data_IF_163731821405
#
_entry.id   IF_163731821405
#
_cell.length_a   1.000
_cell.length_b   1.000
_cell.length_c   1.000
_cell.angle_alpha   90.00
_cell.angle_beta   90.00
_cell.angle_gamma   90.00
#
_symmetry.space_group_name_H-M   'P 1'
#
loop_
_entity.id
_entity.type
_entity.pdbx_description
1 polymer ?
#
# COMPACT_ATOMS: atom_id res chain seq x y z
N UNK A 1 39.47 -0.31 -14.61
CA UNK A 1 38.27 -0.98 -13.82
C UNK A 1 37.40 -1.24 -14.24
N UNK A 2 37.49 -2.79 -14.97
CA UNK A 2 36.28 -3.00 -15.80
C UNK A 2 35.37 -3.14 -16.31
N UNK A 3 34.69 -2.23 -17.57
CA UNK A 3 33.51 -1.73 -17.70
C UNK A 3 31.96 -2.84 -17.32
N UNK A 4 32.55 -4.16 -17.38
CA UNK A 4 31.45 -5.40 -16.50
C UNK A 4 31.48 -5.38 -15.31
N UNK A 5 32.33 -5.07 -14.23
CA UNK A 5 32.17 -4.87 -12.96
C UNK A 5 31.20 -3.67 -13.01
N UNK A 6 31.50 -2.15 -13.07
CA UNK A 6 30.77 -1.05 -13.79
C UNK A 6 29.37 -1.13 -13.73
N UNK A 7 28.74 -2.00 -14.89
CA UNK A 7 27.62 -2.00 -15.49
C UNK A 7 26.95 -3.43 -13.82
N UNK A 8 27.92 -4.50 -13.31
CA UNK A 8 27.47 -5.32 -11.94
C UNK A 8 27.46 -4.17 -11.32
N UNK A 9 28.12 -3.26 -10.42
CA UNK A 9 27.90 -2.60 -9.16
C UNK A 9 26.10 -1.34 -9.55
N UNK A 10 26.62 -0.98 -10.87
CA UNK A 10 25.14 -0.45 -11.21
C UNK A 10 23.57 -1.20 -11.25
N UNK A 11 23.97 -2.55 -11.66
CA UNK A 11 22.30 -2.78 -11.64
C UNK A 11 22.37 -3.57 -9.86
N UNK A 12 23.34 -3.80 -9.59
CA UNK A 12 23.27 -3.89 -7.93
C UNK A 12 22.52 -2.94 -7.13
N UNK A 13 22.91 -1.69 -7.68
CA UNK A 13 22.77 -0.34 -6.86
C UNK A 13 21.36 -0.26 -7.02
N UNK A 14 20.99 -0.08 -8.74
CA UNK A 14 19.25 -0.18 -9.31
C UNK A 14 18.36 -1.56 -8.87
N UNK A 15 18.73 -2.82 -8.18
CA UNK A 15 18.39 -3.62 -7.38
C UNK A 15 17.97 -3.47 -6.19
N UNK A 16 18.69 -2.83 -5.26
CA UNK A 16 18.49 -2.44 -3.90
C UNK A 16 17.51 -1.27 -3.74
N UNK A 17 17.19 -0.45 -4.35
CA UNK A 17 16.40 0.89 -5.02
C UNK A 17 15.24 0.55 -4.10
N UNK A 18 14.52 -0.19 -4.72
CA UNK A 18 13.14 -0.51 -4.40
C UNK A 18 12.76 -0.74 -2.43
N UNK A 19 14.25 -1.55 -2.11
CA UNK A 19 13.75 -1.93 -0.78
C UNK A 19 13.91 -0.55 0.48
N UNK A 20 14.25 0.72 -0.19
CA UNK A 20 14.76 1.87 0.19
C UNK A 20 13.64 2.63 -0.07
N UNK A 21 12.82 2.61 -0.99
CA UNK A 21 11.64 3.26 -1.52
C UNK A 21 10.05 2.90 -1.07
N UNK A 22 10.29 1.42 -0.83
CA UNK A 22 9.64 0.63 -0.06
C UNK A 22 9.37 1.45 1.41
N UNK A 23 10.63 1.59 2.25
CA UNK A 23 10.76 1.87 3.55
C UNK A 23 10.31 2.96 3.97
N UNK A 24 10.80 4.19 2.63
CA UNK A 24 9.95 5.78 2.61
C UNK A 24 8.43 5.52 2.29
N UNK A 25 7.90 4.49 1.45
CA UNK A 25 7.14 4.25 1.17
C UNK A 25 5.72 3.90 2.80
N UNK A 26 6.14 2.87 3.53
CA UNK A 26 5.65 2.37 4.50
C UNK A 26 6.04 3.77 5.89
N UNK A 27 6.58 4.46 5.77
CA UNK A 27 6.85 5.38 6.99
C UNK A 27 5.71 6.37 6.53
N UNK A 28 5.48 6.87 4.91
CA UNK A 28 4.61 7.77 4.72
C UNK A 28 3.20 7.70 4.59
N UNK A 29 3.54 6.23 4.60
CA UNK A 29 1.38 5.75 5.25
C UNK A 29 1.38 5.71 6.08
N UNK A 30 2.09 5.51 7.53
CA UNK A 30 2.14 5.68 8.45
C UNK A 30 1.80 6.77 9.38
N UNK A 31 2.26 7.93 8.71
CA UNK A 31 2.18 9.14 9.05
C UNK A 31 0.96 9.71 8.70
N UNK A 32 0.34 9.04 7.35
CA UNK A 32 -0.86 9.42 6.54
C UNK A 32 -1.63 8.78 7.16
N UNK A 33 -1.92 7.75 8.38
CA UNK A 33 -2.74 6.81 8.85
C UNK A 33 -3.29 7.25 9.84
N UNK A 34 -2.13 7.76 10.83
CA UNK A 34 -2.27 8.36 11.92
C UNK A 34 -2.91 9.52 11.97
N UNK A 35 -2.62 10.64 11.19
CA UNK A 35 -3.13 11.90 10.95
C UNK A 35 -4.85 11.58 10.29
N UNK A 36 -5.30 10.44 9.39
CA UNK A 36 -6.32 10.28 8.70
C UNK A 36 -6.98 9.62 9.87
N UNK A 37 -6.66 8.70 10.59
CA UNK A 37 -7.58 8.46 12.18
C UNK A 37 -7.83 9.37 12.64
N UNK A 38 -6.81 10.59 12.98
CA UNK A 38 -7.70 11.40 13.83
C UNK A 38 -8.88 12.15 13.12
N UNK A 39 -8.48 12.35 11.72
CA UNK A 39 -9.65 13.22 10.64
C UNK A 39 -11.06 12.55 10.93
N UNK A 40 -10.55 10.67 11.10
CA UNK A 40 -12.26 10.44 11.14
C UNK A 40 -13.41 11.31 11.88
N UNK A 41 -12.94 11.71 13.15
CA UNK A 41 -14.04 11.98 14.07
C UNK A 41 -14.27 13.72 13.61
N UNK A 42 -13.66 14.32 13.08
CA UNK A 42 -14.61 15.47 12.73
C UNK A 42 -15.50 15.54 10.66
N UNK A 43 -14.46 14.87 9.83
CA UNK A 43 -14.93 14.60 8.97
C UNK A 43 -15.66 13.33 8.74
N UNK A 44 -15.91 12.47 9.52
CA UNK A 44 -16.47 10.47 9.03
C UNK A 44 -15.75 10.21 8.44
N UNK A 45 -16.14 9.07 8.31
CA UNK A 45 -15.83 7.52 7.67
C UNK A 45 -15.19 8.02 6.06
N UNK A 46 -15.70 8.72 5.13
CA UNK A 46 -15.93 9.21 3.52
C UNK A 46 -15.10 10.45 3.65
N UNK A 47 -15.42 11.32 4.28
CA UNK A 47 -14.65 12.61 4.72
C UNK A 47 -12.90 12.04 4.82
N UNK A 48 -12.74 11.19 5.50
CA UNK A 48 -11.40 11.32 5.89
C UNK A 48 -10.88 10.11 4.69
N UNK A 49 -11.45 9.45 4.23
CA UNK A 49 -10.87 8.94 3.07
C UNK A 49 -10.87 9.87 1.87
N UNK A 50 -12.13 10.92 1.47
CA UNK A 50 -11.90 11.44 0.28
C UNK A 50 -10.58 12.49 0.83
N UNK A 51 -10.55 13.47 1.53
CA UNK A 51 -8.90 13.96 2.15
C UNK A 51 -7.66 13.52 1.81
N UNK A 52 -7.41 11.78 1.82
CA UNK A 52 -6.32 11.17 1.51
C UNK A 52 -6.24 11.55 -0.39
N UNK A 53 -7.57 11.61 -0.89
CA UNK A 53 -7.01 11.64 -2.26
C UNK A 53 -7.34 13.19 -3.11
N UNK A 54 -7.96 13.95 -2.44
CA UNK A 54 -8.32 15.62 -2.82
C UNK A 54 -7.05 15.97 -2.24
N UNK A 55 -6.44 15.99 -1.34
CA UNK A 55 -5.29 16.90 -0.68
C UNK A 55 -3.94 16.17 -1.42
N UNK A 56 -3.59 15.27 -1.83
CA UNK A 56 -2.56 14.15 -2.57
C UNK A 56 -2.71 15.00 -4.10
N UNK A 57 -3.96 15.56 -4.59
CA UNK A 57 -4.33 15.56 -5.96
C UNK A 57 -3.21 16.63 -6.39
N UNK A 58 -2.62 17.89 -5.78
CA UNK A 58 -1.96 19.02 -5.98
C UNK A 58 -0.54 18.44 -5.93
N UNK A 59 0.55 17.36 -5.19
CA UNK A 59 1.45 17.14 -4.63
C UNK A 59 1.90 16.03 -5.98
N UNK A 60 1.08 15.03 -6.30
CA UNK A 60 0.85 13.99 -7.16
C UNK A 60 1.44 15.31 -9.01
N UNK A 61 0.92 16.01 -8.99
CA UNK A 61 1.13 16.82 -10.14
C UNK A 61 2.31 17.63 -10.35
N UNK A 62 2.79 17.73 -8.93
CA UNK A 62 3.99 18.81 -8.78
C UNK A 62 4.90 17.64 -8.97
N UNK A 63 4.49 16.65 -8.72
CA UNK A 63 6.15 15.85 -8.62
C UNK A 63 5.85 14.96 -10.17
N UNK A 64 4.88 14.94 -10.64
CA UNK A 64 4.74 14.88 -11.92
C UNK A 64 5.70 15.61 -13.00
N UNK A 65 4.48 16.97 -13.10
CA UNK A 65 5.08 17.76 -13.68
C UNK A 65 6.91 18.77 -13.60
N UNK A 66 7.07 18.52 -11.95
CA UNK A 66 8.40 19.15 -11.41
C UNK A 66 9.32 17.96 -11.95
N UNK A 67 8.99 16.80 -11.90
CA UNK A 67 9.89 15.75 -13.02
C UNK A 67 10.60 15.74 -14.19
N UNK A 68 8.84 16.27 -14.67
CA UNK A 68 9.54 16.34 -16.24
C UNK A 68 10.13 17.43 -16.67
N UNK A 69 9.53 18.68 -15.90
CA UNK A 69 10.98 19.31 -16.40
C UNK A 69 12.31 19.87 -15.85
N UNK A 70 12.36 18.78 -14.66
CA UNK A 70 13.61 18.94 -13.81
C UNK A 70 15.18 17.65 -15.01
N UNK A 71 14.14 16.48 -15.34
CA UNK A 71 14.53 15.29 -16.31
C UNK A 71 14.53 15.59 -18.12
N UNK A 72 13.70 16.57 -18.43
CA UNK A 72 13.74 16.74 -19.89
C UNK A 72 12.95 16.08 -20.41
N UNK A 73 12.47 14.55 -20.14
CA UNK A 73 11.65 13.32 -20.42
C UNK A 73 10.30 14.06 -20.96
N UNK A 74 10.00 13.61 -21.70
CA UNK A 74 8.30 13.83 -22.80
C UNK A 74 7.58 13.02 -21.73
N UNK A 75 6.36 13.45 -21.94
CA UNK A 75 4.71 12.79 -21.25
C UNK A 75 4.50 12.41 -22.09
N UNK A 76 4.56 10.76 -21.63
CA UNK A 76 3.43 9.16 -22.65
C UNK A 76 2.07 9.85 -23.10
N UNK A 77 1.81 9.44 -24.17
CA UNK A 77 0.46 9.57 -24.26
C UNK A 77 -0.35 8.54 -23.38
N UNK A 78 -1.63 8.98 -22.93
CA UNK A 78 -2.48 7.86 -22.25
C UNK A 78 -3.02 7.10 -23.50
N UNK A 79 -2.69 6.10 -23.57
CA UNK A 79 -3.47 4.76 -24.23
C UNK A 79 -4.56 4.05 -23.39
N UNK A 80 -5.67 3.61 -24.24
CA UNK A 80 -6.55 2.81 -23.35
C UNK A 80 -5.99 1.66 -22.63
N UNK A 81 -4.68 0.80 -22.63
CA UNK A 81 -4.62 0.11 -21.37
C UNK A 81 -4.51 0.54 -20.06
N UNK A 82 -3.62 1.86 -20.51
CA UNK A 82 -3.18 2.25 -19.26
C UNK A 82 -4.79 3.26 -18.55
N UNK A 83 -5.20 3.96 -19.10
CA UNK A 83 -6.79 4.60 -18.69
C UNK A 83 -7.57 3.00 -17.85
N UNK A 84 -7.82 2.28 -18.94
CA UNK A 84 -8.38 0.60 -18.30
C UNK A 84 -8.46 -0.37 -16.96
N UNK A 85 -6.61 0.27 -16.58
CA UNK A 85 -5.54 -0.35 -15.59
C UNK A 85 -5.92 0.48 -14.53
N UNK A 86 -5.26 1.71 -14.82
CA UNK A 86 -4.98 2.93 -13.85
C UNK A 86 -7.00 3.13 -13.18
N UNK A 87 -7.82 3.08 -13.91
CA UNK A 87 -9.21 2.87 -13.55
C UNK A 87 -9.62 1.81 -12.72
N UNK A 88 -9.17 0.78 -12.79
CA UNK A 88 -9.84 -0.58 -12.35
C UNK A 88 -8.81 -0.53 -11.07
N UNK A 89 -8.02 -0.03 -11.44
CA UNK A 89 -7.13 -0.16 -10.00
C UNK A 89 -7.79 0.73 -8.80
N UNK A 90 -7.63 2.38 -9.17
CA UNK A 90 -8.66 3.80 -8.34
C UNK A 90 -9.57 2.81 -7.65
N UNK A 91 -10.56 2.63 -8.37
CA UNK A 91 -11.48 1.65 -8.21
C UNK A 91 -11.69 0.63 -7.19
N UNK A 92 -11.17 -0.11 -7.78
CA UNK A 92 -10.50 -1.54 -6.36
C UNK A 92 -10.19 -0.87 -5.22
N UNK A 93 -9.21 0.27 -5.12
CA UNK A 93 -8.54 0.56 -3.96
C UNK A 93 -9.85 1.47 -2.84
N UNK A 94 -10.55 1.78 -4.15
CA UNK A 94 -11.75 2.66 -3.54
C UNK A 94 -12.52 1.63 -2.65
N UNK A 95 -13.21 0.30 -3.51
CA UNK A 95 -13.89 -0.82 -2.62
C UNK A 95 -12.74 -0.92 -1.51
N UNK A 96 -11.56 -1.79 -1.52
CA UNK A 96 -10.74 -2.07 -0.50
C UNK A 96 -10.95 -0.85 1.35
N UNK A 97 -11.09 0.18 0.53
CA UNK A 97 -11.00 1.31 1.86
C UNK A 97 -12.28 1.50 2.12
N UNK A 98 -13.55 1.23 1.53
CA UNK A 98 -15.02 1.17 2.10
C UNK A 98 -15.07 -0.28 2.65
N UNK A 99 -14.61 -1.66 2.28
CA UNK A 99 -14.90 -2.73 3.34
C UNK A 99 -13.59 -2.39 4.57
N UNK A 100 -12.30 -2.03 4.36
CA UNK A 100 -11.53 -2.32 5.40
C UNK A 100 -12.13 -1.20 6.79
N UNK A 101 -13.05 -0.35 6.32
CA UNK A 101 -13.69 1.05 7.07
C UNK A 101 -14.76 0.12 7.78
N UNK A 102 -15.62 -0.86 7.06
CA UNK A 102 -16.88 -1.58 7.41
C UNK A 102 -16.12 -2.83 8.10
N UNK A 103 -15.12 -2.82 8.29
CA UNK A 103 -14.77 -4.39 9.37
C UNK A 103 -14.50 -3.42 10.40
N UNK A 104 -14.03 -2.11 10.60
CA UNK A 104 -13.31 -1.29 11.94
C UNK A 104 -14.73 -0.89 12.57
N UNK A 105 -15.89 -1.22 12.35
CA UNK A 105 -17.58 -0.54 12.82
C UNK A 105 -18.05 -2.24 13.22
N UNK A 106 -17.19 -3.29 13.38
CA UNK A 106 -18.14 -4.67 14.08
C UNK A 106 -17.25 -4.87 15.27
N UNK A 107 -17.93 -5.69 16.00
CA UNK A 107 -17.26 -5.82 17.60
C UNK A 107 -16.30 -6.83 16.85
N UNK A 108 -15.49 -7.79 15.89
CA UNK A 108 -14.62 -8.77 15.89
C UNK A 108 -13.88 -8.40 14.68
N UNK A 109 -13.63 -6.70 14.57
CA UNK A 109 -12.50 -6.28 13.40
C UNK A 109 -10.94 -6.68 13.57
N UNK A 110 -10.84 -7.12 14.31
CA UNK A 110 -9.59 -7.87 14.52
C UNK A 110 -9.16 -9.03 13.86
N UNK A 111 -10.12 -9.90 13.47
CA UNK A 111 -10.04 -11.35 12.33
C UNK A 111 -10.68 -10.90 11.36
N UNK A 112 -11.20 -10.02 10.84
CA UNK A 112 -11.17 -9.09 9.34
C UNK A 112 -10.25 -8.46 8.94
N UNK A 113 -9.77 -7.75 9.71
CA UNK A 113 -8.13 -6.77 9.99
C UNK A 113 -7.11 -8.12 9.38
N UNK A 114 -6.91 -9.26 9.92
CA UNK A 114 -6.31 -9.89 10.38
C UNK A 114 -6.22 -10.43 8.27
N UNK A 115 -7.10 -10.84 8.34
CA UNK A 115 -7.44 -11.95 6.78
C UNK A 115 -7.21 -10.77 5.73
N UNK A 116 -7.86 -9.59 5.75
CA UNK A 116 -6.63 -7.96 4.60
C UNK A 116 -5.99 -8.62 4.77
N UNK A 117 -4.54 -9.19 5.63
CA UNK A 117 -3.60 -8.77 5.39
C UNK A 117 -2.68 -10.22 4.31
N UNK A 118 -3.95 -11.16 4.16
CA UNK A 118 -3.59 -11.89 3.41
C UNK A 118 -3.51 -11.41 1.65
N UNK A 119 -3.48 -9.76 1.58
CA UNK A 119 -3.20 -9.14 0.34
C UNK A 119 -2.23 -9.42 -0.19
N UNK A 120 -1.10 -9.65 0.49
CA UNK A 120 0.02 -10.21 -0.08
C UNK A 120 0.42 -11.30 -0.82
N UNK A 121 -0.25 -12.46 -0.24
CA UNK A 121 -0.16 -13.73 -1.13
C UNK A 121 -1.41 -13.43 -2.01
N UNK A 122 -2.19 -12.83 -2.43
CA UNK A 122 -3.49 -12.61 -3.53
C UNK A 122 -2.46 -11.25 -4.37
N UNK A 123 -1.80 -10.15 -3.94
CA UNK A 123 -1.21 -10.00 -4.98
C UNK A 123 0.07 -10.71 -5.92
N UNK A 124 0.71 -11.64 -5.38
CA UNK A 124 1.38 -12.98 -5.84
C UNK A 124 0.59 -13.17 -6.65
N UNK A 125 -0.33 -13.91 -6.20
CA UNK A 125 -1.12 -14.68 -7.46
C UNK A 125 -1.95 -13.97 -8.77
N UNK A 126 -2.39 -12.45 -8.20
CA UNK A 126 -2.34 -11.71 -9.21
C UNK A 126 -1.54 -11.09 -10.37
N UNK A 127 -0.54 -11.37 -9.81
CA UNK A 127 1.10 -10.97 -10.16
C UNK A 127 0.95 -11.64 -11.09
N UNK A 128 1.03 -13.24 -10.92
CA UNK A 128 1.44 -14.29 -11.44
C UNK A 128 0.62 -14.16 -12.89
N UNK A 129 -1.11 -14.08 -12.45
CA UNK A 129 -1.80 -14.68 -13.34
C UNK A 129 -2.06 -13.17 -14.53
N UNK A 130 -2.04 -11.91 -14.19
CA UNK A 130 -2.03 -10.69 -14.76
C UNK A 130 -0.64 -10.69 -15.65
N UNK A 131 0.58 -10.50 -14.83
CA UNK A 131 2.05 -9.71 -15.11
C UNK A 131 2.81 -11.24 -15.39
N UNK A 132 2.31 -12.07 -15.38
CA UNK A 132 3.45 -13.40 -15.91
C UNK A 132 4.68 -13.90 -14.89
N UNK A 133 4.58 -13.14 -13.85
CA UNK A 133 5.38 -12.97 -12.69
C UNK A 133 5.13 -14.16 -11.79
N UNK A 134 6.60 -14.86 -11.73
CA UNK A 134 6.44 -15.57 -10.31
C UNK A 134 7.47 -15.83 -9.67
N UNK A 135 7.11 -15.82 -8.14
CA UNK A 135 7.89 -15.35 -7.48
C UNK A 135 9.06 -16.58 -7.03
N UNK A 136 10.14 -16.26 -6.93
CA UNK A 136 10.80 -18.00 -6.12
C UNK A 136 10.30 -18.56 -5.07
N UNK A 137 10.65 -19.84 -5.17
CA UNK A 137 9.80 -20.63 -3.80
C UNK A 137 10.68 -20.26 -2.36
N UNK A 138 11.59 -19.58 -2.32
CA UNK A 138 12.40 -19.18 -1.49
C UNK A 138 11.47 -17.59 -1.08
N UNK A 139 11.20 -16.53 -2.10
CA UNK A 139 10.23 -15.75 -1.61
C UNK A 139 8.85 -16.04 -1.53
N UNK A 140 8.49 -17.27 -1.93
CA UNK A 140 6.91 -17.78 -1.49
C UNK A 140 6.81 -17.58 -0.09
N UNK A 141 7.86 -18.84 0.18
CA UNK A 141 8.24 -19.04 1.32
C UNK A 141 7.70 -17.70 2.88
N UNK A 142 8.89 -16.69 2.20
CA UNK A 142 9.02 -15.70 2.67
C UNK A 142 7.96 -15.19 3.38
N UNK A 143 7.21 -15.04 2.45
CA UNK A 143 5.95 -14.10 2.47
C UNK A 143 4.95 -14.91 3.23
N UNK A 144 4.97 -16.23 2.97
CA UNK A 144 3.81 -17.21 3.93
C UNK A 144 4.32 -16.65 5.40
N UNK A 145 5.55 -16.79 5.93
CA UNK A 145 5.72 -17.05 6.94
C UNK A 145 5.29 -15.67 7.66
N UNK A 146 5.62 -14.47 6.87
CA UNK A 146 5.36 -12.89 6.97
C UNK A 146 3.88 -12.51 7.25
N UNK A 147 3.06 -13.51 6.11
CA UNK A 147 1.56 -13.53 6.61
C UNK A 147 0.79 -13.74 8.03
N UNK A 148 1.48 -15.56 8.21
CA UNK A 148 1.57 -16.27 9.93
C UNK A 148 2.22 -14.78 10.81
N UNK A 149 3.15 -14.40 10.35
CA UNK A 149 3.56 -13.42 11.79
C UNK A 149 2.43 -12.48 12.03
N UNK A 150 2.27 -11.82 10.86
CA UNK A 150 0.97 -10.73 11.04
C UNK A 150 -0.56 -11.44 11.36
N UNK A 151 -1.12 -12.05 11.25
CA UNK A 151 -2.10 -13.30 12.01
C UNK A 151 -1.31 -13.08 13.33
N UNK A 152 -0.48 -13.51 13.97
CA UNK A 152 -0.40 -14.13 15.32
C UNK A 152 -0.24 -12.44 15.70
N UNK A 153 0.73 -11.23 15.13
CA UNK A 153 0.10 -10.29 15.47
C UNK A 153 -0.86 -9.41 15.89
N UNK A 154 -2.15 -9.66 15.16
CA UNK A 154 -3.64 -9.31 14.95
C UNK A 154 -4.22 -10.34 16.10
N UNK A 155 -3.80 -11.63 16.76
CA UNK A 155 -4.37 -12.15 17.65
C UNK A 155 -3.93 -11.69 18.82
N UNK A 156 -2.27 -11.41 19.00
CA UNK A 156 -1.78 -10.90 20.49
C UNK A 156 -2.76 -10.02 20.53
N UNK A 157 -2.71 -8.55 19.76
CA UNK A 157 -3.68 -7.62 20.49
C UNK A 157 -5.36 -7.73 20.42
N UNK A 158 -5.66 -8.76 20.47
CA UNK A 158 -7.26 -9.00 20.20
C UNK A 158 -7.56 -10.26 21.83
N UNK A 159 -8.72 -10.30 22.07
CA UNK A 159 -8.89 -11.69 22.53
C UNK A 159 -9.41 -12.66 21.84
N UNK A 160 -8.82 -12.86 20.82
CA UNK A 160 -9.17 -14.01 19.73
C UNK A 160 -8.21 -14.89 20.20
N UNK A 161 -8.94 -16.20 20.60
CA UNK A 161 -7.85 -17.57 20.19
C UNK A 161 -7.61 -18.12 18.98
N UNK A 162 -6.67 -18.84 18.42
CA UNK A 162 -6.48 -19.71 17.48
C UNK A 162 -7.85 -20.35 17.09
N UNK A 163 -8.20 -21.24 17.87
CA UNK A 163 -9.36 -21.67 17.68
C UNK A 163 -10.62 -21.31 17.75
N UNK A 164 -10.71 -20.10 17.85
CA UNK A 164 -11.81 -18.88 17.62
C UNK A 164 -11.69 -18.10 16.43
N UNK A 165 -10.45 -17.69 15.90
CA UNK A 165 -9.80 -17.60 14.43
C UNK A 165 -10.15 -18.91 13.63
N UNK A 166 -10.09 -20.18 13.57
CA UNK A 166 -10.08 -21.40 12.73
C UNK A 166 -12.12 -21.57 12.55
N UNK A 167 -12.25 -20.92 13.80
CA UNK A 167 -13.91 -21.21 13.45
C UNK A 167 -14.94 -19.90 12.74
N UNK A 168 -13.81 -18.68 12.55
CA UNK A 168 -14.03 -17.66 12.17
C UNK A 168 -13.92 -17.42 11.00
N UNK A 169 -13.52 -18.78 9.96
CA UNK A 169 -12.82 -18.44 8.46
C UNK A 169 -15.05 -18.32 7.56
N UNK A 170 -15.64 -18.89 8.36
CA UNK A 170 -17.08 -19.33 7.59
C UNK A 170 -17.85 -17.52 7.97
N UNK A 171 -17.59 -16.64 8.39
CA UNK A 171 -17.82 -15.80 9.13
C UNK A 171 -18.33 -14.46 8.20
N UNK A 172 -18.70 -13.51 8.14
CA UNK A 172 -18.61 -12.27 7.11
C UNK A 172 -18.09 -11.62 6.90
N UNK A 173 -17.23 -11.20 8.38
CA UNK A 173 -16.01 -10.24 8.90
C UNK A 173 -15.23 -11.13 7.85
N UNK A 174 -14.96 -12.47 8.09
CA UNK A 174 -13.78 -12.88 7.76
C UNK A 174 -13.74 -12.67 5.41
N UNK A 175 -14.79 -12.84 5.39
CA UNK A 175 -15.58 -12.95 4.07
C UNK A 175 -14.87 -11.23 3.48
N UNK A 176 -15.32 -10.26 4.19
CA UNK A 176 -15.02 -9.20 4.25
C UNK A 176 -13.66 -8.71 4.19
N UNK A 177 -12.90 -9.09 4.94
CA UNK A 177 -11.39 -9.50 5.40
C UNK A 177 -10.52 -9.65 4.15
N UNK A 178 -11.34 -10.94 3.78
CA UNK A 178 -10.49 -11.89 2.86
C UNK A 178 -10.70 -10.61 1.49
N UNK A 179 -12.00 -10.31 0.54
CA UNK A 179 -12.36 -9.49 -0.14
C UNK A 179 -11.60 -8.27 -0.31
N UNK A 180 -11.55 -7.91 0.81
CA UNK A 180 -10.78 -6.53 0.66
C UNK A 180 -8.85 -6.52 0.60
N UNK A 181 -8.68 -7.56 0.84
CA UNK A 181 -7.32 -8.23 0.81
C UNK A 181 -6.87 -8.64 -0.50
N UNK A 182 -8.26 -9.23 -1.05
CA UNK A 182 -8.06 -9.30 -2.91
C UNK A 182 -8.53 -7.51 -3.78
N UNK A 183 -8.88 -7.42 -3.31
CA UNK A 183 -8.93 -5.92 -4.21
C UNK A 183 -7.86 -5.04 -3.57
N UNK A 184 -7.19 -4.89 -2.56
CA UNK A 184 -5.94 -4.06 -2.45
C UNK A 184 -4.75 -5.08 -3.06
N UNK A 185 -4.88 -6.34 -3.31
CA UNK A 185 -3.96 -7.14 -3.91
C UNK A 185 -3.99 -6.92 -5.83
N UNK A 186 -5.14 -6.96 -5.65
CA UNK A 186 -5.55 -6.64 -7.21
C UNK A 186 -5.04 -5.27 -7.82
N UNK A 187 -5.57 -4.62 -6.74
CA UNK A 187 -5.25 -2.99 -6.92
C UNK A 187 -3.97 -2.26 -7.54
N UNK A 188 -2.81 -2.63 -6.65
CA UNK A 188 -1.16 -2.66 -6.60
C UNK A 188 -0.74 -3.44 -7.70
N UNK A 189 -1.26 -4.88 -8.35
CA UNK A 189 -0.69 -5.21 -9.57
C UNK A 189 -1.65 -4.50 -10.42
N UNK A 190 -3.05 -3.91 -10.99
CA UNK A 190 -3.08 -3.29 -11.49
C UNK A 190 -2.46 -1.69 -11.88
N UNK A 191 -1.96 -1.45 -10.71
CA UNK A 191 -1.13 -0.19 -10.85
C UNK A 191 0.04 -0.40 -11.77
N UNK A 192 0.86 -1.77 -11.66
CA UNK A 192 1.88 -1.52 -11.91
C UNK A 192 1.62 -1.95 -13.49
N UNK A 193 0.83 -3.11 -14.14
CA UNK A 193 0.13 -3.20 -15.24
C UNK A 193 0.24 -1.52 -16.11
N UNK A 194 -0.73 -0.75 -14.88
CA UNK A 194 -0.88 0.95 -15.85
C UNK A 194 0.41 1.44 -16.31
N UNK A 195 1.32 1.24 -15.07
CA UNK A 195 2.49 1.82 -15.48
C UNK A 195 3.52 1.36 -16.54
N UNK A 196 3.23 -0.05 -16.25
CA UNK A 196 3.91 -0.73 -18.24
C UNK A 196 3.36 -0.65 -19.29
N UNK A 197 1.92 -0.15 -19.30
CA UNK A 197 1.42 -0.07 -20.55
C UNK A 197 1.70 1.70 -21.01
N UNK A 198 2.43 2.27 -20.09
CA UNK A 198 2.91 3.43 -20.60
C UNK A 198 4.23 3.28 -21.77
N UNK A 199 3.89 4.12 -22.73
CA UNK A 199 5.34 3.73 -24.05
C UNK A 199 6.09 5.13 -23.04
N UNK A 200 7.27 4.65 -22.20
CA UNK A 200 7.95 5.69 -21.81
C UNK A 200 9.58 5.23 -21.22
N UNK A 201 10.53 5.17 -21.40
CA UNK A 201 11.75 4.71 -21.01
C UNK A 201 12.01 5.23 -19.29
N UNK A 202 11.70 6.06 -19.11
CA UNK A 202 12.06 6.26 -17.99
C UNK A 202 10.00 6.09 -16.97
N UNK A 203 11.22 5.05 -16.07
CA UNK A 203 10.21 4.57 -14.58
C UNK A 203 9.67 5.58 -14.05
N UNK A 204 10.29 6.32 -13.36
CA UNK A 204 9.94 8.04 -12.78
C UNK A 204 9.00 8.72 -13.44
N UNK A 205 9.11 8.42 -14.49
CA UNK A 205 7.71 9.38 -15.39
C UNK A 205 6.59 7.80 -15.51
N UNK A 206 7.27 7.18 -15.46
CA UNK A 206 5.91 6.49 -16.07
C UNK A 206 4.96 6.16 -14.66
N UNK A 207 5.76 5.84 -12.72
CA UNK A 207 5.39 6.07 -11.72
C UNK A 207 4.35 7.68 -11.62
N UNK A 208 5.37 8.92 -11.93
CA UNK A 208 4.27 9.87 -11.24
C UNK A 208 3.03 10.45 -12.24
N UNK A 209 3.17 9.76 -14.23
CA UNK A 209 1.91 9.76 -14.45
C UNK A 209 0.73 9.02 -14.04
N UNK A 210 1.28 7.99 -13.85
CA UNK A 210 0.17 6.97 -13.11
C UNK A 210 -0.13 6.93 -11.26
N UNK A 211 0.33 7.88 -10.78
CA UNK A 211 -0.13 8.30 -9.70
C UNK A 211 -1.16 9.80 -9.90
N UNK A 212 -0.46 10.50 -10.81
CA UNK A 212 -1.42 11.72 -11.07
C UNK A 212 -2.46 11.48 -11.27
N UNK A 213 -2.58 10.54 -12.44
CA UNK A 213 -4.09 9.97 -13.23
C UNK A 213 -4.94 9.31 -11.49
N UNK A 214 -4.17 8.30 -11.56
CA UNK A 214 -4.90 7.48 -10.33
C UNK A 214 -5.54 8.45 -9.01
N UNK A 215 -4.60 9.70 -8.37
CA UNK A 215 -5.40 10.54 -7.57
C UNK A 215 -6.60 11.13 -7.97
N UNK A 216 -6.15 11.04 -9.46
CA UNK A 216 -7.46 12.42 -10.31
C UNK A 216 -8.83 11.54 -10.05
N UNK A 217 -8.34 10.38 -11.04
CA UNK A 217 -10.22 9.52 -10.99
C UNK A 217 -10.17 9.37 -9.40
N UNK A 218 -9.62 8.96 -8.65
CA UNK A 218 -10.38 8.44 -7.37
C UNK A 218 -10.78 10.01 -6.62
N UNK A 219 -10.16 11.14 -6.76
CA UNK A 219 -10.96 12.15 -6.11
C UNK A 219 -11.90 12.75 -6.64
N UNK A 220 -11.97 12.40 -8.12
CA UNK A 220 -13.67 12.89 -8.83
C UNK A 220 -14.91 11.52 -8.49
N UNK A 221 -14.31 10.25 -8.25
CA UNK A 221 -15.13 9.24 -7.99
C UNK A 221 -15.59 9.85 -6.42
N UNK A 222 -14.81 9.55 -5.72
CA UNK A 222 -15.25 9.56 -3.99
C UNK A 222 -15.91 11.25 -3.93
N UNK A 223 -15.28 12.31 -4.60
CA UNK A 223 -15.54 13.56 -4.57
C UNK A 223 -17.05 13.89 -5.00
N UNK A 224 -17.82 13.08 -5.87
CA UNK A 224 -18.83 13.14 -6.72
C UNK A 224 -19.71 11.79 -5.51
N UNK A 225 -19.49 10.54 -5.24
CA UNK A 225 -20.05 10.01 -4.10
C UNK A 225 -20.20 10.82 -2.65
N UNK A 226 -19.37 11.40 -2.33
CA UNK A 226 -19.17 12.18 -1.20
C UNK A 226 -20.42 13.33 -0.97
N UNK A 227 -20.42 14.02 -2.59
CA UNK A 227 -21.11 15.23 -2.59
C UNK A 227 -22.49 14.52 -2.78
N UNK A 228 -23.55 13.57 -3.32
CA UNK A 228 -24.51 12.69 -3.22
C UNK A 228 -24.81 12.37 -1.94
N UNK A 229 -23.79 11.54 -0.89
CA UNK A 229 -24.23 11.05 -0.07
C UNK A 229 -23.75 11.55 1.44
N UNK A 230 -22.87 12.74 1.26
CA UNK A 230 -22.29 13.33 2.64
C UNK A 230 -21.94 14.44 2.58
N UNK A 231 -22.92 15.43 1.85
CA UNK A 231 -22.16 16.68 1.52
C UNK A 231 -21.15 17.83 2.73
N UNK A 232 -21.99 17.68 3.84
CA UNK A 232 -21.80 18.12 5.34
C UNK A 232 -19.92 17.53 5.52
N UNK A 233 -19.34 16.25 5.27
CA UNK A 233 -18.47 15.96 5.26
C UNK A 233 -17.33 16.29 4.07
N UNK A 234 -17.63 16.87 2.82
CA UNK A 234 -17.49 17.59 2.11
C UNK A 234 -16.83 18.74 2.61
N UNK A 235 -17.59 19.58 2.80
CA UNK A 235 -17.86 20.87 3.73
C UNK A 235 -16.40 20.64 4.75
N UNK A 236 -17.15 19.53 5.78
CA UNK A 236 -15.89 19.20 6.75
C UNK A 236 -14.37 19.76 5.96
N UNK A 237 -14.20 18.94 5.21
CA UNK A 237 -12.90 18.32 4.92
C UNK A 237 -12.26 19.63 4.47
N UNK A 238 -12.44 20.67 4.15
CA UNK A 238 -12.27 21.97 3.43
C UNK A 238 -11.90 22.67 5.14
N UNK A 239 -12.91 22.60 5.55
CA UNK A 239 -12.75 23.54 6.98
C UNK A 239 -10.96 22.75 7.72
N UNK A 240 -11.36 21.40 7.73
CA UNK A 240 -10.03 20.90 8.13
C UNK A 240 -8.70 20.75 7.19
N UNK A 241 -8.60 21.69 6.82
CA UNK A 241 -7.51 21.82 5.53
C UNK A 241 -6.51 21.56 5.68
N UNK A 242 -5.18 22.14 6.88
CA UNK A 242 -4.26 22.16 7.59
C UNK A 242 -3.95 20.60 7.45
N UNK A 243 -4.69 20.10 8.63
CA UNK A 243 -4.50 18.66 8.70
C UNK A 243 -4.22 17.78 7.41
N UNK A 244 -5.78 18.09 6.49
CA UNK A 244 -6.08 18.00 5.24
C UNK A 244 -4.42 17.86 3.96
N UNK A 245 -3.63 18.80 4.64
CA UNK A 245 -1.98 18.91 3.84
C UNK A 245 -1.70 17.68 4.21
N UNK A 246 -1.19 17.52 5.79
CA UNK A 246 -0.50 16.68 6.20
C UNK A 246 -0.75 15.01 5.66
N UNK A 247 -2.05 15.14 5.52
CA UNK A 247 -2.90 13.55 4.74
C UNK A 247 -2.29 13.87 3.41
N UNK A 248 -2.57 14.35 2.79
CA UNK A 248 -2.28 14.32 1.27
C UNK A 248 -0.92 14.85 1.03
N UNK A 249 -0.02 15.08 1.12
CA UNK A 249 1.28 15.60 1.24
C UNK A 249 2.61 14.27 1.83
N UNK A 250 2.12 13.61 2.86
CA UNK A 250 2.61 11.89 3.08
C UNK A 250 1.79 10.83 2.28
N UNK A 251 0.71 10.85 1.95
CA UNK A 251 -0.07 10.65 1.06
C UNK A 251 0.94 9.91 -0.44
N UNK A 252 0.88 11.17 -0.73
CA UNK A 252 1.19 12.04 -2.16
C UNK A 252 3.14 11.15 -2.17
N UNK A 253 4.04 11.71 -1.24
CA UNK A 253 5.22 10.76 -0.76
C UNK A 253 5.26 9.21 -1.04
N UNK A 254 3.93 8.48 -0.09
CA UNK A 254 3.80 7.51 0.04
C UNK A 254 3.30 6.32 -1.18
N UNK A 255 2.43 7.50 -2.34
CA UNK A 255 2.10 6.88 -3.29
C UNK A 255 3.27 6.74 -4.45
N UNK A 256 4.23 7.33 -4.47
CA UNK A 256 5.05 8.27 -5.11
C UNK A 256 6.00 6.85 -4.92
N UNK A 257 6.58 6.70 -3.88
CA UNK A 257 7.54 5.78 -3.44
C UNK A 257 7.12 4.15 -3.42
N UNK A 258 5.54 3.92 -3.35
CA UNK A 258 5.08 2.86 -4.00
C UNK A 258 5.09 2.21 -5.27
N UNK A 259 4.27 3.12 -5.78
CA UNK A 259 4.85 3.17 -8.01
C UNK A 259 5.86 2.87 -8.21
N UNK A 260 7.02 3.90 -7.92
CA UNK A 260 8.36 3.78 -8.25
C UNK A 260 9.15 2.53 -7.62
N UNK A 261 8.86 1.82 -6.42
CA UNK A 261 8.96 0.08 -5.94
C UNK A 261 8.21 -0.59 -6.99
N UNK A 262 6.64 -0.39 -7.11
CA UNK A 262 6.34 -1.42 -7.99
C UNK A 262 6.69 -1.80 -9.47
N UNK A 263 7.66 -0.55 -9.90
CA UNK A 263 8.06 -0.26 -11.07
C UNK A 263 9.20 -0.66 -11.09
N UNK A 264 9.98 -1.18 -9.89
CA UNK A 264 11.47 -1.56 -10.07
C UNK A 264 11.35 -3.06 -9.49
N UNK A 265 10.36 -3.30 -8.98
CA UNK A 265 10.43 -4.68 -8.67
C UNK A 265 9.11 -5.57 -8.63
N UNK A 266 8.74 -6.90 -8.30
CA UNK A 266 7.87 -7.65 -8.19
C UNK A 266 7.06 -7.12 -7.12
N UNK A 267 5.52 -6.67 -6.95
CA UNK A 267 4.17 -6.08 -6.46
C UNK A 267 4.48 -7.12 -5.08
N UNK A 268 4.23 -8.33 -5.32
CA UNK A 268 4.55 -9.47 -4.11
C UNK A 268 5.76 -9.13 -2.63
N UNK A 269 6.67 -9.40 -3.75
CA UNK A 269 8.23 -8.92 -1.98
C UNK A 269 7.59 -7.29 -1.68
N UNK A 270 7.90 -6.20 -2.88
CA UNK A 270 7.89 -5.33 -2.64
C UNK A 270 6.38 -5.02 -1.55
N UNK A 271 5.08 -5.38 -1.19
CA UNK A 271 4.41 -5.62 -0.59
C UNK A 271 4.70 -6.66 1.15
N UNK A 272 5.42 -7.30 0.68
CA UNK A 272 6.11 -8.01 2.00
C UNK A 272 6.71 -7.48 2.52
N UNK A 273 8.27 -6.57 2.49
CA UNK A 273 8.50 -5.60 2.70
C UNK A 273 8.05 -4.23 3.24
N UNK A 274 6.95 -4.26 2.40
CA UNK A 274 6.38 -3.24 2.98
C UNK A 274 5.09 -2.94 4.30
N UNK A 275 5.35 -4.63 5.24
CA UNK A 275 4.60 -4.65 6.29
C UNK A 275 5.48 -4.44 7.20
N UNK A 276 6.74 -3.46 7.29
CA UNK A 276 7.48 -2.68 8.03
C UNK A 276 6.95 -2.10 8.83
N UNK A 277 5.87 -1.67 7.88
CA UNK A 277 4.65 -0.40 8.80
C UNK A 277 4.41 -0.99 10.03
N UNK A 278 3.69 -2.06 10.47
CA UNK A 278 3.18 -2.97 11.29
C UNK A 278 4.65 -2.62 12.80
N UNK A 279 5.90 -2.52 12.62
CA UNK A 279 6.99 -2.74 13.39
C UNK A 279 6.79 -1.06 13.63
N UNK A 280 6.85 -0.17 12.49
CA UNK A 280 6.78 1.04 12.94
C UNK A 280 5.56 1.42 13.70
N UNK A 281 4.26 1.01 13.36
CA UNK A 281 3.53 1.74 14.53
C UNK A 281 3.65 0.91 16.09
N UNK A 282 4.19 -0.19 15.86
CA UNK A 282 4.71 -0.88 16.96
C UNK A 282 5.46 0.42 18.09
N UNK A 283 6.55 0.44 17.23
CA UNK A 283 7.77 1.12 18.09
C UNK A 283 7.29 2.70 18.62
N UNK A 284 6.00 2.96 17.51
CA UNK A 284 5.84 4.69 18.20
C UNK A 284 4.53 4.12 19.36
N UNK A 285 3.95 3.04 19.33
CA UNK A 285 3.19 2.65 20.45
C UNK A 285 3.93 2.13 22.06
N UNK A 286 4.75 1.73 21.58
CA UNK A 286 5.92 1.47 22.95
C UNK A 286 6.88 2.63 23.07
N UNK A 287 7.50 3.82 21.86
CA UNK A 287 8.21 4.40 22.57
C UNK A 287 7.36 5.75 23.12
N UNK A 288 6.11 5.96 22.14
CA UNK A 288 5.49 7.23 22.37
C UNK A 288 4.64 7.15 23.23
N UNK A 289 3.39 6.28 23.47
CA UNK A 289 2.87 5.71 24.00
C UNK A 289 2.69 4.60 25.68
N UNK A 290 3.78 4.19 25.47
CA UNK A 290 4.78 3.95 26.79
C UNK A 290 3.66 2.47 26.94
N UNK A 291 3.16 1.60 25.74
CA UNK A 291 3.22 0.88 25.98
C UNK A 291 3.55 -0.82 25.80
N UNK A 292 3.29 -1.56 26.81
CA UNK A 292 4.84 -2.65 26.67
C UNK A 292 3.91 -3.85 25.95
N UNK A 293 4.46 -4.04 24.71
CA UNK A 293 4.53 -5.42 23.73
C UNK A 293 4.24 -6.57 24.83
N UNK A 294 3.37 -7.50 24.40
CA UNK A 294 2.93 -9.05 25.44
C UNK A 294 4.07 -9.85 24.45
N UNK A 295 4.86 -10.87 25.63
CA UNK A 295 5.66 -11.85 24.63
C UNK A 295 4.98 -12.34 23.21
N UNK A 296 3.75 -12.27 23.14
CA UNK A 296 3.44 -13.16 21.64
C UNK A 296 3.29 -12.11 20.69
N UNK A 297 3.18 -10.83 21.07
CA UNK A 297 3.31 -9.34 19.93
C UNK A 297 4.73 -9.45 19.59
N UNK A 298 5.73 -9.76 20.82
CA UNK A 298 7.07 -9.51 20.42
C UNK A 298 7.58 -11.14 19.55
N UNK A 299 7.09 -12.23 19.52
CA UNK A 299 7.07 -13.19 19.14
C UNK A 299 6.86 -13.15 17.33
N UNK A 300 5.82 -12.64 17.58
CA UNK A 300 5.28 -12.27 16.16
C UNK A 300 6.41 -11.10 15.18
N UNK A 301 6.90 -10.43 16.15
CA UNK A 301 7.39 -9.72 15.45
C UNK A 301 8.85 -9.73 15.01
N UNK A 302 9.28 -10.77 15.69
CA UNK A 302 10.42 -11.05 14.95
C UNK A 302 10.06 -12.09 13.78
N UNK A 303 8.97 -12.79 13.93
CA UNK A 303 9.19 -14.07 12.92
C UNK A 303 8.85 -12.98 11.50
N UNK A 304 7.67 -11.41 11.57
CA UNK A 304 7.51 -10.87 10.90
C UNK A 304 9.03 -10.02 10.07
N UNK A 305 10.38 -9.61 11.01
CA UNK A 305 11.60 -9.65 10.52
C UNK A 305 11.96 -10.67 10.04
N UNK A 306 12.44 -11.74 10.36
CA UNK A 306 12.39 -12.91 9.50
C UNK A 306 12.12 -13.02 7.85
N UNK A 307 10.69 -12.99 7.95
CA UNK A 307 10.42 -13.14 6.60
C UNK A 307 10.66 -11.56 5.56
N UNK A 308 10.55 -10.81 6.28
CA UNK A 308 11.25 -9.27 5.57
C UNK A 308 12.91 -9.61 5.26
N UNK A 309 13.25 -10.56 6.20
CA UNK A 309 14.97 -10.42 5.47
C UNK A 309 15.31 -11.50 5.04
N UNK A 310 13.67 -12.72 4.73
CA UNK A 310 14.13 -14.33 4.04
C UNK A 310 13.73 -13.19 2.23
N UNK A 311 12.55 -12.20 2.24
CA UNK A 311 12.55 -11.88 0.75
C UNK A 311 13.37 -11.00 0.52
N UNK A 312 14.42 -10.02 1.48
CA UNK A 312 15.82 -9.45 0.85
C UNK A 312 16.67 -10.02 0.49
N UNK A 313 16.83 -11.34 1.01
CA UNK A 313 18.16 -12.39 0.69
C UNK A 313 17.73 -12.84 -0.45
N UNK A 314 16.23 -13.52 -1.10
CA UNK A 314 15.79 -14.38 -1.82
C UNK A 314 16.21 -13.26 -2.96
N UNK A 315 15.49 -12.01 -2.70
CA UNK A 315 15.48 -11.49 -3.77
C UNK A 315 16.89 -11.15 -4.41
N UNK A 316 17.76 -10.93 -3.45
CA UNK A 316 19.42 -11.00 -3.97
C UNK A 316 19.96 -12.14 -4.83
N UNK A 317 19.62 -12.87 -4.38
CA UNK A 317 19.86 -14.45 -5.14
C UNK A 317 19.27 -14.18 -6.46
N UNK A 318 18.33 -14.08 -6.59
CA UNK A 318 17.74 -13.85 -7.77
C UNK A 318 18.23 -13.25 -8.76
N UNK A 319 18.98 -12.22 -8.62
CA UNK A 319 19.82 -11.35 -9.35
C UNK A 319 21.06 -12.23 -9.63
#
# INVERSE_FOLDING_TARGET
MNVAVLKTIRRKKITMLWIWVTIVAAIGQTVRGTYQKKLKVPLGDLGASYVRFSYALPFAFIWMFGYVAWSGATLPELNIPFLLWTTAAGVTQIIFTVLLVTLFSHRSFAAGTAFSKTEVIQAVIFEAIILGYIVSLEIGVAILIGVIAVFLLSLAKSSLTLVNLCSSFFTRQTAIGLASGAFLGFCTVAYRAAADALESDDLVVRASVTAAVSVLIQSILMGFWIWRRAPQQLIASIIYWRQGIIVGLSGAISTACWFIAFSLYAVGPVRAVGQIELLLVLGISFFYFGERPSIKEIFAMLLLVVSIVMVLLGSVRGI
#
